data_IF_094757584485
#
_entry.id   IF_094757584485
#
_cell.length_a   1.000
_cell.length_b   1.000
_cell.length_c   1.000
_cell.angle_alpha   90.00
_cell.angle_beta   90.00
_cell.angle_gamma   90.00
#
_symmetry.space_group_name_H-M   'P 1'
#
loop_
_entity.id
_entity.type
_entity.pdbx_description
1 polymer ?
#
# COMPACT_ATOMS: atom_id res chain seq x y z
N UNK A 1 17.00 -9.59 8.09
CA UNK A 1 15.84 -9.57 6.96
C UNK A 1 15.95 -9.07 5.74
N UNK A 2 15.54 -10.14 4.81
CA UNK A 2 15.39 -9.77 3.31
C UNK A 2 14.20 -9.65 3.22
N UNK A 3 13.94 -8.26 2.50
CA UNK A 3 12.63 -7.84 2.24
C UNK A 3 13.02 -8.02 0.06
N UNK A 4 11.89 -8.12 -0.35
CA UNK A 4 12.03 -8.11 -1.71
C UNK A 4 11.09 -7.02 -1.95
N UNK A 5 11.66 -6.42 -2.98
CA UNK A 5 10.74 -5.12 -3.62
C UNK A 5 10.00 -5.71 -4.94
N UNK A 6 8.92 -6.15 -4.88
CA UNK A 6 8.21 -6.75 -5.79
C UNK A 6 6.93 -5.62 -6.17
N UNK A 7 7.03 -4.70 -7.37
CA UNK A 7 6.34 -4.01 -7.23
C UNK A 7 4.63 -4.39 -8.08
N UNK A 8 3.87 -5.26 -7.16
CA UNK A 8 2.58 -6.07 -7.87
C UNK A 8 1.81 -5.36 -7.26
N UNK A 9 0.90 -4.38 -7.76
CA UNK A 9 -0.84 -4.42 -7.85
C UNK A 9 -1.38 -6.18 -8.36
N UNK A 10 -2.04 -6.77 -7.41
CA UNK A 10 -2.65 -7.82 -8.08
C UNK A 10 -4.10 -7.14 -8.24
N UNK A 11 -4.14 -6.47 -9.93
CA UNK A 11 -5.29 -6.56 -10.48
C UNK A 11 -5.18 -7.88 -11.25
N UNK A 12 -6.21 -8.43 -10.92
CA UNK A 12 -6.51 -10.30 -11.20
C UNK A 12 -6.10 -10.21 -12.73
N UNK A 13 -5.10 -10.84 -13.40
CA UNK A 13 -4.98 -10.82 -15.00
C UNK A 13 -3.15 -10.98 -15.47
N UNK A 14 -2.64 -10.60 -13.95
CA UNK A 14 -1.17 -10.68 -14.40
C UNK A 14 -0.54 -11.90 -13.93
N UNK A 15 0.65 -12.31 -14.92
CA UNK A 15 1.00 -13.08 -14.87
C UNK A 15 2.10 -13.81 -13.54
N UNK A 16 2.66 -12.53 -13.16
CA UNK A 16 2.97 -12.48 -11.85
C UNK A 16 2.67 -11.89 -10.51
N UNK A 17 2.70 -12.39 -9.72
CA UNK A 17 2.45 -12.52 -8.48
C UNK A 17 2.88 -12.11 -6.92
N UNK A 18 2.38 -11.19 -6.01
CA UNK A 18 3.21 -11.02 -4.86
C UNK A 18 3.25 -12.23 -3.91
N UNK A 19 2.53 -13.47 -3.82
CA UNK A 19 2.29 -14.40 -3.48
C UNK A 19 3.06 -15.48 -3.73
N UNK A 20 4.41 -15.49 -5.16
CA UNK A 20 5.21 -16.00 -5.58
C UNK A 20 6.46 -16.10 -4.45
N UNK A 21 6.70 -14.55 -4.13
CA UNK A 21 7.65 -14.23 -3.56
C UNK A 21 7.73 -14.54 -1.83
N UNK A 22 6.51 -14.49 -1.34
CA UNK A 22 6.30 -14.92 0.11
C UNK A 22 7.48 -15.88 0.47
N UNK A 23 7.73 -17.01 -0.12
CA UNK A 23 9.11 -17.65 0.06
C UNK A 23 10.90 -17.64 0.56
N UNK A 24 10.74 -16.08 -0.44
CA UNK A 24 11.89 -15.45 -0.60
C UNK A 24 12.57 -14.64 0.81
N UNK A 25 11.21 -14.25 1.29
CA UNK A 25 11.33 -12.81 2.30
C UNK A 25 9.77 -11.61 2.29
N UNK A 26 9.99 -10.82 2.84
CA UNK A 26 8.79 -10.18 2.90
C UNK A 26 8.78 -9.69 1.42
N UNK A 27 7.27 -9.08 1.17
CA UNK A 27 7.14 -8.41 -0.26
C UNK A 27 6.35 -7.14 0.40
N UNK A 28 6.89 -5.89 -0.50
CA UNK A 28 6.17 -4.67 -0.63
C UNK A 28 4.46 -4.66 -0.78
N UNK A 29 3.62 -4.42 0.23
CA UNK A 29 2.22 -4.25 -0.51
C UNK A 29 2.31 -2.76 -0.91
N UNK A 30 2.01 -2.57 -1.77
CA UNK A 30 1.45 -1.46 -2.83
C UNK A 30 -0.02 -0.86 -2.91
N UNK A 31 -0.55 -1.38 -2.44
CA UNK A 31 -2.15 -1.43 -1.62
C UNK A 31 -2.46 -0.78 -0.82
N UNK A 32 -1.44 -1.19 0.39
CA UNK A 32 -1.77 0.04 1.71
C UNK A 32 -1.42 1.54 1.64
N UNK A 33 -0.40 1.69 0.74
CA UNK A 33 -0.69 3.63 0.95
C UNK A 33 -1.28 3.98 -0.17
N UNK A 34 -2.14 2.80 -1.06
CA UNK A 34 -2.97 3.24 -1.84
C UNK A 34 -4.28 3.32 -1.18
N UNK A 35 -4.83 2.40 -1.08
CA UNK A 35 -6.19 2.24 -0.25
C UNK A 35 -6.29 3.34 1.31
N UNK A 36 -5.37 3.48 1.68
CA UNK A 36 -5.18 5.10 2.52
C UNK A 36 -5.30 6.32 1.90
N UNK A 37 -4.59 6.30 0.54
CA UNK A 37 -4.29 7.72 0.04
C UNK A 37 -5.72 8.34 -0.48
N UNK A 38 -6.71 7.34 -1.14
CA UNK A 38 -7.88 6.87 -1.18
C UNK A 38 -9.29 7.42 -0.06
N UNK A 39 -9.20 6.61 0.86
CA UNK A 39 -9.91 7.09 2.20
C UNK A 39 -9.55 8.56 2.67
N UNK A 40 -8.26 9.07 2.72
CA UNK A 40 -7.81 10.35 3.36
C UNK A 40 -8.33 11.34 1.83
N UNK A 41 -8.37 11.08 1.06
CA UNK A 41 -8.80 11.97 -0.39
C UNK A 41 -10.16 11.57 -0.55
N UNK A 42 -10.72 11.21 0.35
CA UNK A 42 -12.22 11.19 0.52
C UNK A 42 -12.70 10.38 -0.49
N UNK A 43 -11.71 9.24 -1.88
CA UNK A 43 -12.31 8.63 -2.21
C UNK A 43 -13.37 7.30 -1.66
N UNK A 44 -12.64 6.80 -0.38
CA UNK A 44 -12.90 5.61 0.52
C UNK A 44 -13.44 6.40 1.76
N UNK A 45 -14.71 6.00 2.36
CA UNK A 45 -14.94 6.02 3.99
C UNK A 45 -14.21 6.10 4.44
N UNK A 46 -13.40 6.75 5.58
CA UNK A 46 -12.42 6.79 6.89
C UNK A 46 -13.06 5.58 7.92
N UNK A 47 -14.60 5.43 8.32
CA UNK A 47 -14.92 4.21 8.98
C UNK A 47 -14.81 2.78 8.45
N UNK A 48 -13.90 2.44 7.63
CA UNK A 48 -14.19 1.09 6.56
C UNK A 48 -12.71 1.18 6.95
N UNK A 49 -11.60 2.24 7.62
CA UNK A 49 -10.49 1.88 7.82
C UNK A 49 -10.43 0.87 9.43
N UNK A 50 -11.57 0.15 9.86
CA UNK A 50 -11.62 -0.23 10.73
C UNK A 50 -11.41 -2.26 11.08
N UNK A 51 -11.19 -2.43 9.55
CA UNK A 51 -10.66 -3.86 9.14
C UNK A 51 -9.28 -3.90 8.56
N UNK A 52 -8.67 -2.53 8.30
CA UNK A 52 -8.06 -2.36 7.17
C UNK A 52 -6.62 -3.35 7.01
N UNK A 53 -6.65 -3.39 6.09
CA UNK A 53 -5.33 -5.06 5.89
C UNK A 53 -5.61 -6.16 5.02
N UNK A 54 -5.51 -7.55 5.65
CA UNK A 54 -6.08 -8.67 5.19
C UNK A 54 -7.09 -8.61 4.22
N UNK A 55 -8.24 -8.31 4.80
CA UNK A 55 -9.56 -8.65 4.85
C UNK A 55 -10.14 -7.57 3.78
N UNK A 56 -8.72 -6.45 3.12
CA UNK A 56 -9.16 -5.35 2.35
C UNK A 56 -8.32 -6.75 0.67
N UNK A 57 -7.98 -7.55 1.16
CA UNK A 57 -7.27 -8.60 0.13
C UNK A 57 -5.79 -8.39 0.14
N UNK A 58 -5.07 -7.31 0.69
CA UNK A 58 -3.84 -7.41 1.15
C UNK A 58 -3.45 -8.60 1.56
N UNK A 59 -1.75 -8.90 1.60
CA UNK A 59 -1.23 -10.54 1.95
C UNK A 59 -1.21 -10.07 3.74
N UNK A 60 -0.98 -11.49 3.67
CA UNK A 60 -1.01 -11.53 5.40
C UNK A 60 0.71 -10.86 6.29
N UNK A 61 -0.22 -10.03 7.38
CA UNK A 61 1.10 -8.91 7.98
C UNK A 61 2.10 -9.42 8.15
N UNK A 62 2.47 -10.78 8.77
CA UNK A 62 3.65 -11.40 8.56
C UNK A 62 4.87 -11.28 7.06
N UNK A 63 4.21 -10.79 6.37
CA UNK A 63 4.87 -11.43 4.70
C UNK A 63 5.37 -9.64 4.09
N UNK A 64 4.69 -9.08 5.02
CA UNK A 64 4.51 -7.73 3.87
C UNK A 64 5.21 -6.58 4.91
N UNK A 65 6.33 -5.50 3.85
CA UNK A 65 6.50 -4.36 4.27
C UNK A 65 5.39 -3.44 3.48
N UNK A 66 5.17 -2.56 4.33
CA UNK A 66 4.12 -0.99 3.76
C UNK A 66 4.82 0.13 3.99
N UNK A 67 4.41 0.96 3.18
CA UNK A 67 4.34 2.33 3.31
C UNK A 67 3.51 3.02 3.25
N UNK A 68 3.40 4.28 3.44
CA UNK A 68 2.46 5.21 2.61
C UNK A 68 3.13 5.99 0.99
N UNK A 69 4.31 6.17 0.85
CA UNK A 69 5.02 5.96 -0.43
C UNK A 69 6.06 5.77 -0.19
N UNK A 70 6.76 5.53 -1.42
CA UNK A 70 7.98 5.55 -1.57
C UNK A 70 8.82 6.50 -2.51
N UNK A 71 9.90 6.20 -3.20
CA UNK A 71 10.88 6.90 -4.05
C UNK A 71 10.24 6.93 -5.17
N UNK A 72 9.54 5.86 -6.01
CA UNK A 72 9.16 5.76 -6.83
C UNK A 72 7.96 6.54 -6.88
N UNK A 73 6.90 6.10 -6.24
CA UNK A 73 5.63 6.80 -6.33
C UNK A 73 5.36 8.38 -6.10
N UNK A 74 6.16 8.59 -5.08
CA UNK A 74 6.32 9.75 -4.79
C UNK A 74 6.83 10.86 -5.54
N UNK A 75 7.10 10.67 -6.76
CA UNK A 75 7.65 11.37 -8.51
C UNK A 75 5.98 10.68 -9.10
N UNK A 76 5.51 10.07 -8.84
CA UNK A 76 4.28 9.86 -10.40
C UNK A 76 4.16 8.42 -11.14
N UNK A 77 5.35 7.81 -10.62
CA UNK A 77 5.60 6.68 -11.31
C UNK A 77 5.66 5.39 -10.14
N UNK A 78 5.54 4.20 -11.10
CA UNK A 78 5.05 3.33 -10.00
C UNK A 78 3.11 2.68 -9.87
N UNK A 79 3.42 2.04 -8.76
CA UNK A 79 2.14 1.65 -7.56
C UNK A 79 1.62 2.68 -7.67
N UNK A 80 -0.09 3.00 -7.20
CA UNK A 80 -0.63 3.60 -6.26
C UNK A 80 -1.13 5.05 -7.19
N UNK A 81 -0.35 5.58 -8.51
CA UNK A 81 -1.18 6.34 -8.64
C UNK A 81 -1.49 7.85 -7.96
N UNK A 82 -2.39 9.01 -8.31
CA UNK A 82 -2.95 10.48 -7.73
C UNK A 82 -3.06 9.92 -6.48
N UNK A 83 -3.26 8.85 -5.85
CA UNK A 83 -3.79 8.94 -4.69
C UNK A 83 -3.13 8.47 -3.67
N UNK A 84 -1.27 8.23 -3.86
CA UNK A 84 -0.43 8.42 -2.75
C UNK A 84 -0.30 9.90 -2.62
N UNK A 85 -0.26 9.43 -0.92
CA UNK A 85 0.30 10.86 -0.36
C UNK A 85 1.82 10.89 -0.28
N UNK A 86 1.83 12.10 -0.43
CA UNK A 86 3.60 12.49 -0.03
C UNK A 86 3.63 13.52 0.38
N UNK A 87 5.14 14.21 0.75
CA UNK A 87 4.83 15.24 1.87
C UNK A 87 4.49 16.33 1.24
N UNK A 88 3.78 16.64 -0.21
CA UNK A 88 3.25 17.81 -0.50
C UNK A 88 2.34 17.32 0.00
N UNK A 89 1.59 16.59 0.59
CA UNK A 89 0.42 16.20 0.72
C UNK A 89 0.11 16.23 2.27
N UNK A 90 1.00 17.81 3.40
CA UNK A 90 1.67 17.40 4.55
C UNK A 90 0.93 17.55 5.99
N UNK A 91 -0.49 17.59 5.57
CA UNK A 91 -1.66 17.68 6.15
C UNK A 91 -2.22 16.45 6.75
N UNK A 92 -2.32 15.59 5.10
CA UNK A 92 -2.64 14.06 4.81
C UNK A 92 -1.84 13.13 5.55
N UNK A 93 -0.57 13.38 5.20
CA UNK A 93 0.51 12.19 5.22
C UNK A 93 1.00 12.10 6.47
N UNK A 94 0.52 13.45 7.90
CA UNK A 94 0.85 13.25 9.24
C UNK A 94 -0.04 12.87 10.18
N UNK A 95 -1.41 12.13 9.26
CA UNK A 95 -2.91 12.31 10.59
C UNK A 95 -2.50 10.78 10.97
N UNK A 96 -2.26 10.96 12.23
CA UNK A 96 -2.42 9.80 13.08
C UNK A 96 -3.85 9.34 13.19
N UNK A 97 -3.76 7.70 12.77
CA UNK A 97 -5.42 7.62 12.86
C UNK A 97 -5.31 7.12 14.73
N UNK A 98 -6.16 7.60 15.17
CA UNK A 98 -6.35 7.25 16.85
C UNK A 98 -6.79 5.80 16.79
N UNK A 99 -5.72 4.64 16.47
CA UNK A 99 -5.89 3.21 17.06
C UNK A 99 -5.35 3.48 18.44
#
# INVERSE_FOLDING_TARGET
MLVNESVHYSKGGEAVTSQEYVGNGRVTEFRYGKFLGEAFRGHNQLKWLVNFGEDWGMLDRGNVLVFIDNHDNQRGSGGGGDMILTFRDSKLYKVKGKT
#
